data_IF_907204782184
#
_entry.id   IF_907204782184
#
_cell.length_a   1.000
_cell.length_b   1.000
_cell.length_c   1.000
_cell.angle_alpha   90.00
_cell.angle_beta   90.00
_cell.angle_gamma   90.00
#
_symmetry.space_group_name_H-M   'P 1'
#
loop_
_entity.id
_entity.type
_entity.pdbx_description
1 polymer ?
#
# COMPACT_ATOMS: atom_id res chain seq x y z
N UNK A 1 -0.74 -1.67 -12.33
CA UNK A 1 -0.63 0.00 -11.72
C UNK A 1 -0.46 0.25 -10.42
N UNK A 2 -1.76 0.75 -9.86
CA UNK A 2 -1.93 1.15 -8.54
C UNK A 2 -1.39 0.49 -7.49
N UNK A 3 -1.19 -1.03 -7.49
CA UNK A 3 -0.70 -1.49 -6.39
C UNK A 3 1.12 -2.05 -6.48
N UNK A 4 1.56 -2.15 -7.89
CA UNK A 4 3.21 -2.16 -8.01
C UNK A 4 3.94 -0.56 -7.34
N UNK A 5 2.96 0.23 -7.70
CA UNK A 5 3.47 1.82 -6.97
C UNK A 5 4.33 1.42 -5.12
N UNK A 6 3.10 0.69 -4.39
CA UNK A 6 3.58 0.00 -3.23
C UNK A 6 4.37 -1.34 -3.03
N UNK A 7 4.12 -1.83 -3.70
CA UNK A 7 5.57 -2.59 -3.90
C UNK A 7 7.10 -2.25 -4.07
N UNK A 8 6.91 -1.10 -5.07
CA UNK A 8 8.24 -0.50 -5.14
C UNK A 8 8.91 0.19 -3.95
N UNK A 9 8.01 0.58 -3.36
CA UNK A 9 8.14 1.40 -2.05
C UNK A 9 8.54 0.62 -0.99
N UNK A 10 8.17 -1.06 -0.87
CA UNK A 10 8.36 -1.99 0.07
C UNK A 10 7.63 -2.01 0.72
N UNK A 11 6.14 -1.19 0.31
CA UNK A 11 4.89 -1.42 1.86
C UNK A 11 4.07 -2.74 1.15
N UNK A 12 4.33 -3.33 0.05
CA UNK A 12 3.37 -4.50 -0.24
C UNK A 12 3.87 -5.95 -0.95
N UNK A 13 3.07 -6.48 -0.91
CA UNK A 13 3.40 -8.12 -1.90
C UNK A 13 2.39 -8.03 -2.84
N UNK A 14 2.30 -7.98 -3.88
CA UNK A 14 1.20 -8.00 -4.98
C UNK A 14 1.27 -9.66 -5.78
N UNK A 15 0.52 -10.19 -5.80
CA UNK A 15 0.05 -11.77 -6.31
C UNK A 15 -0.78 -11.33 -7.44
N UNK A 16 -0.41 -12.00 -8.27
CA UNK A 16 -1.55 -11.98 -9.61
C UNK A 16 -2.93 -12.67 -9.28
N UNK A 17 -4.32 -12.75 -10.22
CA UNK A 17 -5.18 -12.87 -9.23
C UNK A 17 -5.09 -14.07 -10.47
N UNK A 18 -4.55 -14.86 -11.38
CA UNK A 18 -4.16 -16.03 -11.84
C UNK A 18 -3.27 -17.15 -11.02
N UNK A 19 -2.68 -16.23 -10.25
CA UNK A 19 -1.78 -17.22 -9.64
C UNK A 19 -2.26 -17.32 -7.96
N UNK A 20 -3.49 -17.02 -7.90
CA UNK A 20 -3.60 -16.87 -5.97
C UNK A 20 -4.20 -18.26 -5.84
N UNK A 21 -3.64 -18.96 -5.50
CA UNK A 21 -3.55 -19.91 -4.06
C UNK A 21 -4.19 -20.05 -3.38
N UNK A 22 -4.84 -20.69 -2.40
CA UNK A 22 -5.05 -20.43 -0.66
C UNK A 22 -4.07 -20.91 -0.25
N UNK A 23 -3.10 -22.27 -0.54
CA UNK A 23 -1.96 -22.94 0.10
C UNK A 23 -0.68 -21.89 0.07
N UNK A 24 -0.66 -21.19 -1.36
CA UNK A 24 0.36 -20.31 -1.71
C UNK A 24 -0.22 -18.87 -0.98
N UNK A 25 -1.30 -18.52 -0.64
CA UNK A 25 -1.79 -17.52 -0.14
C UNK A 25 -1.14 -17.72 1.54
N UNK A 26 -1.62 -18.87 1.95
CA UNK A 26 -1.65 -18.82 3.82
C UNK A 26 0.02 -19.32 3.71
N UNK A 27 1.07 -19.95 3.14
CA UNK A 27 2.54 -19.62 3.19
C UNK A 27 2.78 -18.36 2.63
N UNK A 28 2.27 -17.32 2.28
CA UNK A 28 2.94 -16.01 2.25
C UNK A 28 2.52 -15.62 3.76
N UNK A 29 1.35 -15.28 3.79
CA UNK A 29 1.00 -14.71 5.02
C UNK A 29 1.80 -15.09 6.59
N UNK A 30 2.15 -16.56 6.33
CA UNK A 30 2.64 -17.12 7.70
C UNK A 30 3.83 -16.55 7.92
N UNK A 31 4.72 -16.26 6.22
CA UNK A 31 5.81 -16.15 6.41
C UNK A 31 5.67 -14.62 7.01
N UNK A 32 5.35 -13.37 6.40
CA UNK A 32 4.85 -12.36 6.84
C UNK A 32 4.82 -11.75 8.20
N UNK A 33 3.81 -13.15 8.85
CA UNK A 33 3.57 -12.76 10.39
C UNK A 33 4.88 -13.33 10.92
N UNK A 34 5.36 -14.04 10.79
CA UNK A 34 6.55 -15.07 11.59
C UNK A 34 7.78 -13.43 11.37
N UNK A 35 7.90 -12.24 10.32
CA UNK A 35 8.93 -11.82 10.83
C UNK A 35 8.62 -9.90 10.81
N UNK A 36 8.41 -9.77 12.19
CA UNK A 36 7.63 -8.84 12.72
C UNK A 36 8.74 -7.64 12.29
N UNK A 37 9.98 -7.32 12.16
CA UNK A 37 10.15 -6.71 11.49
C UNK A 37 10.44 -6.15 9.85
N UNK A 38 10.18 -6.52 9.21
CA UNK A 38 9.73 -7.08 7.58
C UNK A 38 8.00 -6.26 8.14
N UNK A 39 7.59 -6.69 8.67
CA UNK A 39 6.02 -6.16 8.68
C UNK A 39 6.09 -4.73 9.20
N UNK A 40 7.14 -4.23 10.39
CA UNK A 40 6.87 -2.99 10.77
C UNK A 40 7.78 -2.02 9.89
N UNK A 41 9.12 -2.17 9.06
CA UNK A 41 9.12 -2.16 7.56
C UNK A 41 8.12 -1.73 6.48
N UNK A 42 7.67 -2.57 6.27
CA UNK A 42 5.89 -2.60 5.25
C UNK A 42 5.39 -1.16 5.60
N UNK A 43 5.12 -1.63 6.90
CA UNK A 43 4.08 -0.53 7.55
C UNK A 43 4.34 1.41 7.28
N UNK A 44 5.91 1.20 7.65
CA UNK A 44 6.55 2.99 7.61
C UNK A 44 6.19 2.79 5.83
N UNK A 45 7.11 2.38 4.99
CA UNK A 45 6.94 2.46 3.73
C UNK A 45 5.39 2.83 3.01
N UNK A 46 4.33 2.09 3.56
CA UNK A 46 3.04 2.26 3.03
C UNK A 46 2.65 3.65 3.67
N UNK A 47 2.70 3.78 4.93
CA UNK A 47 2.19 5.27 5.90
C UNK A 47 3.35 6.68 4.77
N UNK A 48 4.17 6.33 4.40
CA UNK A 48 5.02 7.65 3.69
C UNK A 48 4.59 7.61 2.68
N UNK A 49 3.87 6.78 1.63
CA UNK A 49 2.79 6.99 0.56
C UNK A 49 1.83 7.66 0.73
N UNK A 50 1.00 7.06 2.01
CA UNK A 50 -0.73 7.98 2.19
C UNK A 50 -0.82 9.22 1.64
N UNK A 51 -1.62 9.64 1.17
CA UNK A 51 -2.06 10.78 0.36
C UNK A 51 -2.98 11.83 1.45
N UNK A 52 -2.27 12.02 2.84
CA UNK A 52 -2.90 12.47 3.96
C UNK A 52 -2.95 13.82 3.11
N UNK A 53 -4.29 14.52 3.83
CA UNK A 53 -4.95 15.74 3.36
C UNK A 53 -5.14 16.09 1.96
N UNK A 54 -5.89 14.79 1.03
CA UNK A 54 -5.82 15.05 -0.12
C UNK A 54 -7.22 15.34 -0.25
N UNK A 55 -8.60 15.27 0.18
CA UNK A 55 -9.56 15.90 0.54
C UNK A 55 -9.40 17.37 0.51
N UNK A 56 -8.22 17.58 1.97
CA UNK A 56 -8.47 19.16 1.70
C UNK A 56 -7.72 20.19 0.56
N UNK A 57 -6.64 19.08 0.20
CA UNK A 57 -5.97 19.85 -0.84
C UNK A 57 -6.86 20.30 -2.27
N UNK A 58 -7.69 18.93 -2.44
CA UNK A 58 -8.40 18.91 -3.58
C UNK A 58 -9.88 20.54 -3.74
N UNK A 59 -10.10 20.37 -2.05
CA UNK A 59 -11.29 21.39 -1.35
C UNK A 59 -10.80 22.94 -1.98
N UNK A 60 -9.35 23.05 -1.07
CA UNK A 60 -8.76 24.19 -1.40
C UNK A 60 -8.56 25.09 -3.35
N UNK A 61 -7.67 24.05 -3.69
CA UNK A 61 -7.89 24.04 -5.28
C UNK A 61 -9.29 24.41 -6.30
N UNK A 62 -10.19 23.42 -5.66
CA UNK A 62 -11.81 24.46 -6.39
C UNK A 62 -11.77 25.58 -5.71
N UNK A 63 -11.90 25.80 -4.16
CA UNK A 63 -12.13 27.10 -3.71
C UNK A 63 -11.38 28.40 -4.07
N UNK A 64 -10.13 28.00 -4.48
CA UNK A 64 -9.46 29.04 -5.23
C UNK A 64 -9.49 29.32 -6.56
N UNK A 65 -10.31 28.32 -7.81
CA UNK A 65 -10.28 28.62 -9.19
C UNK A 65 -12.06 29.26 -9.14
N UNK A 66 -12.68 28.98 -7.78
CA UNK A 66 -13.95 29.71 -7.85
C UNK A 66 -14.13 30.86 -7.49
N UNK A 67 -13.29 31.73 -7.37
CA UNK A 67 -13.11 33.23 -6.91
C UNK A 67 -12.56 34.02 -7.87
#
# INVERSE_FOLDING_TARGET
>A
ANGQWLVEAGGAELVQEAEVDATALAQRLRSLLGDRERLAAMARASRALAPLGAADRVAGICLEVAA
#
